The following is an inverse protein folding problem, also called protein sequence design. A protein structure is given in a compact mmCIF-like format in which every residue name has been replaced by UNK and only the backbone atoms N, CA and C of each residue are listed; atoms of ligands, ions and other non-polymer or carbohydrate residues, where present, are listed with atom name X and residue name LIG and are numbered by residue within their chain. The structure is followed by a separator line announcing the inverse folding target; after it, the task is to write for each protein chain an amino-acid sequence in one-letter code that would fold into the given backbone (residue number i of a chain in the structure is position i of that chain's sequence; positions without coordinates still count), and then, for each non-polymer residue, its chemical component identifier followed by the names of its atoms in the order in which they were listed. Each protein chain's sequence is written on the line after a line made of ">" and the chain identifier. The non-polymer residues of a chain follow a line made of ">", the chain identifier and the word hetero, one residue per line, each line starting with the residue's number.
data_IF_513182348680
#
_entry.id   IF_513182348680
#
_cell.length_a   1.000
_cell.length_b   1.000
_cell.length_c   1.000
_cell.angle_alpha   90.00
_cell.angle_beta   90.00
_cell.angle_gamma   90.00
#
_symmetry.space_group_name_H-M   'P 1'
#
loop_
_entity.id
_entity.type
_entity.pdbx_description
1 polymer ?
#
# COMPACT_ATOMS: atom_id res chain seq x y z
N UNK A 1 -8.58 3.25 -16.18
CA UNK A 1 -8.04 4.42 -16.61
C UNK A 1 -8.61 5.95 -16.91
N UNK A 2 -10.29 5.49 -16.63
CA UNK A 2 -11.39 6.38 -16.68
C UNK A 2 -11.61 7.68 -15.54
N UNK A 3 -11.05 6.28 -14.82
CA UNK A 3 -11.10 7.13 -13.12
C UNK A 3 -10.43 8.31 -12.83
N UNK A 4 -9.00 7.72 -12.76
CA UNK A 4 -7.58 8.36 -12.59
C UNK A 4 -7.82 9.55 -12.98
N UNK A 5 -7.87 9.27 -14.66
CA UNK A 5 -7.88 10.47 -15.53
C UNK A 5 -9.04 11.62 -14.80
N UNK A 6 -10.24 11.32 -14.88
CA UNK A 6 -11.29 12.06 -14.14
C UNK A 6 -10.62 12.88 -12.71
N UNK A 7 -10.23 12.13 -11.90
CA UNK A 7 -9.95 12.39 -10.79
C UNK A 7 -8.51 13.51 -10.65
N UNK A 8 -7.93 13.30 -11.85
CA UNK A 8 -6.46 14.50 -12.26
C UNK A 8 -7.10 16.05 -12.43
N UNK A 9 -8.65 15.74 -13.54
CA UNK A 9 -8.71 16.94 -13.72
C UNK A 9 -9.10 18.00 -13.05
N UNK A 10 -9.20 17.53 -11.57
CA UNK A 10 -10.66 18.56 -10.88
C UNK A 10 -9.23 19.01 -9.50
N UNK A 11 -8.36 18.58 -9.66
CA UNK A 11 -6.94 19.34 -9.08
C UNK A 11 -6.06 20.10 -9.58
N UNK A 12 -5.80 21.09 -8.92
CA UNK A 12 -4.86 22.06 -9.63
C UNK A 12 -3.70 21.59 -10.36
N UNK A 13 -2.82 21.99 -11.09
CA UNK A 13 -1.76 21.19 -11.96
C UNK A 13 -0.60 21.05 -10.75
N UNK A 14 -0.39 22.28 -9.68
CA UNK A 14 0.58 22.00 -8.85
C UNK A 14 0.62 21.33 -7.44
N UNK A 15 -1.11 20.61 -7.88
CA UNK A 15 -1.12 19.99 -6.69
C UNK A 15 -0.67 18.31 -6.30
N UNK A 16 0.29 18.05 -5.15
CA UNK A 16 0.70 17.28 -4.83
C UNK A 16 -0.39 16.54 -4.33
N UNK A 17 -0.82 14.92 -4.59
CA UNK A 17 -1.26 14.22 -4.69
C UNK A 17 -0.83 12.81 -4.34
N UNK A 18 -0.51 12.65 -2.72
CA UNK A 18 0.25 10.85 -2.52
C UNK A 18 -1.00 9.69 -2.21
N UNK A 19 -0.53 8.91 -2.80
CA UNK A 19 -1.42 8.21 -2.45
C UNK A 19 -1.00 6.57 -2.07
N UNK A 20 -2.12 6.09 -1.35
CA UNK A 20 -1.81 4.90 -0.62
C UNK A 20 -2.88 3.59 -0.70
N UNK A 21 -2.57 2.11 -0.83
CA UNK A 21 -3.67 1.44 -0.80
C UNK A 21 -4.43 1.30 0.50
N UNK A 22 -3.94 1.44 1.70
CA UNK A 22 -3.53 1.49 3.11
C UNK A 22 -3.40 2.72 4.18
N UNK A 23 -3.76 2.86 5.41
CA UNK A 23 -3.56 3.61 6.17
C UNK A 23 -3.67 3.14 7.42
N UNK A 24 -3.76 3.92 9.05
CA UNK A 24 -4.19 3.83 10.38
C UNK A 24 -5.01 4.23 10.56
N UNK A 25 -6.04 4.65 9.54
CA UNK A 25 -7.85 4.97 10.04
C UNK A 25 -8.37 3.97 8.66
N UNK A 26 -7.81 2.99 8.84
CA UNK A 26 -8.80 1.84 7.69
C UNK A 26 -8.58 0.45 7.69
N UNK A 27 -8.74 -0.41 7.37
CA UNK A 27 -8.54 -1.78 7.24
C UNK A 27 -7.31 -1.82 6.43
N UNK A 28 -6.35 -2.93 6.66
CA UNK A 28 -5.33 -3.12 6.05
C UNK A 28 -5.37 -3.94 4.64
N UNK A 29 -4.93 -3.27 3.91
CA UNK A 29 -5.61 -3.79 2.00
C UNK A 29 -5.04 -5.17 2.25
N UNK A 30 -4.63 -6.14 3.24
CA UNK A 30 -4.44 -7.41 3.22
C UNK A 30 -5.42 -7.70 4.17
N UNK A 31 -6.07 -7.31 5.37
CA UNK A 31 -7.39 -7.88 5.90
C UNK A 31 -8.09 -7.46 4.89
N UNK A 32 -8.31 -6.53 4.24
CA UNK A 32 -9.65 -6.65 3.07
C UNK A 32 -9.88 -7.37 2.23
N UNK A 33 -8.41 -8.24 1.83
CA UNK A 33 -8.41 -9.27 0.79
C UNK A 33 -8.32 -10.29 1.36
N UNK A 34 -8.55 -10.57 3.02
CA UNK A 34 -8.70 -11.87 3.29
C UNK A 34 -7.41 -12.56 3.74
N UNK A 35 -6.36 -11.99 3.85
CA UNK A 35 -5.10 -12.60 3.47
C UNK A 35 -4.23 -12.73 2.14
N UNK A 36 -4.54 -12.32 1.51
CA UNK A 36 -4.06 -12.57 -0.22
C UNK A 36 -2.85 -12.06 -0.18
N UNK A 37 -1.72 -12.38 -0.18
CA UNK A 37 -0.62 -12.12 -0.84
C UNK A 37 -0.36 -11.40 -2.09
N UNK A 38 -1.14 -11.73 -3.00
CA UNK A 38 -0.84 -11.78 -4.36
C UNK A 38 -1.62 -10.58 -4.85
N UNK A 39 -3.07 -10.50 -3.82
CA UNK A 39 -3.80 -9.51 -4.15
C UNK A 39 -2.81 -7.94 -3.62
N UNK A 40 -2.14 -8.34 -2.46
CA UNK A 40 -1.44 -7.03 -1.59
C UNK A 40 -0.36 -6.99 -2.71
N UNK A 41 0.62 -7.82 -3.59
CA UNK A 41 1.50 -7.41 -4.30
C UNK A 41 0.66 -6.77 -5.78
N UNK A 42 -0.08 -7.38 -5.94
CA UNK A 42 -0.87 -6.48 -7.29
C UNK A 42 -1.16 -4.85 -7.12
N UNK A 43 -1.82 -4.93 -6.03
CA UNK A 43 -1.97 -3.30 -4.77
C UNK A 43 -0.84 -2.62 -5.22
N UNK A 44 0.58 -3.26 -4.81
CA UNK A 44 1.23 -2.55 -4.78
C UNK A 44 2.16 -2.31 -5.86
N UNK A 45 1.84 -2.68 -7.15
CA UNK A 45 2.12 -2.85 -8.59
C UNK A 45 1.45 -1.40 -9.32
N UNK A 46 -0.43 -1.83 -8.55
CA UNK A 46 -0.48 -0.64 -8.86
C UNK A 46 -0.32 1.03 -8.68
N UNK A 47 -0.13 0.90 -7.64
CA UNK A 47 0.36 1.95 -6.28
C UNK A 47 2.21 2.56 -7.07
N UNK A 48 3.07 1.81 -7.31
CA UNK A 48 4.09 2.11 -8.17
C UNK A 48 4.08 2.69 -9.77
N UNK A 49 2.20 2.35 -10.06
CA UNK A 49 2.32 2.86 -11.48
C UNK A 49 1.86 3.93 -11.71
N UNK A 50 1.43 4.30 -10.38
CA UNK A 50 0.15 5.67 -10.62
C UNK A 50 1.76 6.96 -10.32
N UNK A 51 1.00 7.94 -11.66
CA UNK A 51 2.04 9.15 -11.61
C UNK A 51 2.18 9.85 -10.14
N UNK A 52 1.66 9.86 -9.12
CA UNK A 52 1.24 10.28 -7.48
C UNK A 52 2.41 9.76 -7.08
N UNK A 53 3.02 10.39 -6.17
CA UNK A 53 3.93 9.89 -4.99
C UNK A 53 3.23 8.70 -4.33
N UNK A 54 3.87 7.61 -4.67
CA UNK A 54 3.51 6.89 -3.70
C UNK A 54 3.76 6.78 -1.63
N UNK A 55 2.80 6.47 -1.28
CA UNK A 55 3.01 6.14 0.49
C UNK A 55 2.31 4.58 0.91
N UNK A 56 3.84 3.94 1.51
CA UNK A 56 3.52 2.77 1.97
C UNK A 56 3.29 2.63 3.34
N UNK A 57 2.32 2.55 3.92
CA UNK A 57 2.57 2.30 5.19
C UNK A 57 2.90 0.90 5.94
N UNK A 58 3.46 0.97 7.17
CA UNK A 58 4.55 0.43 7.70
C UNK A 58 3.50 -1.20 7.85
N UNK A 59 5.02 -2.35 7.15
CA UNK A 59 4.21 -3.37 7.62
C UNK A 59 3.73 -3.95 6.47
N UNK A 60 3.13 -3.16 5.32
CA UNK A 60 2.14 -3.69 4.32
C UNK A 60 3.25 -4.10 3.01
N UNK A 61 4.62 -4.04 3.12
CA UNK A 61 5.83 -4.61 2.56
C UNK A 61 6.58 -5.91 2.98
N UNK A 62 6.26 -6.16 4.27
CA UNK A 62 6.08 -7.52 4.87
C UNK A 62 5.08 -8.41 5.37
N UNK A 63 3.97 -7.98 4.58
CA UNK A 63 2.74 -8.68 4.82
C UNK A 63 1.70 -8.63 6.27
N UNK A 64 2.09 -7.29 7.00
CA UNK A 64 1.75 -7.24 8.56
C UNK A 64 0.01 -7.15 8.38
N UNK A 65 -0.44 -8.50 8.77
CA UNK A 65 -2.35 -8.56 9.02
C UNK A 65 -2.60 -8.07 10.71
N UNK A 66 -3.76 -7.09 10.51
CA UNK A 66 -4.11 -7.15 11.82
C UNK A 66 -5.39 -7.86 12.36
N UNK A 67 -5.18 -8.27 13.88
CA UNK A 67 -5.81 -9.41 13.86
C UNK A 67 -7.33 -9.20 13.63
N UNK A 68 -7.92 -8.54 13.40
CA UNK A 68 -9.78 -8.12 13.32
C UNK A 68 -9.55 -6.85 12.47
N UNK A 69 -10.74 -6.46 11.79
CA UNK A 69 -11.40 -5.55 11.12
C UNK A 69 -11.62 -4.33 12.12
N UNK A 70 -11.43 -3.26 11.79
CA UNK A 70 -11.72 -2.04 12.44
C UNK A 70 -13.24 -1.77 12.55
N UNK A 71 -13.99 -2.35 12.50
CA UNK A 71 -15.28 -2.49 12.62
C UNK A 71 -15.83 -3.24 14.00
N UNK A 72 -14.82 -4.13 14.48
CA UNK A 72 -14.83 -4.61 15.37
C UNK A 72 -13.92 -4.50 16.47
N UNK A 73 -12.57 -3.76 16.54
CA UNK A 73 -11.58 -3.40 17.19
C UNK A 73 -11.21 -2.34 17.10
N UNK A 74 -11.94 -1.51 16.03
CA UNK A 74 -11.46 0.36 15.95
C UNK A 74 -10.56 0.21 15.41
N UNK A 75 -10.00 1.93 15.32
CA UNK A 75 -9.07 2.11 14.41
C UNK A 75 -7.25 1.29 14.71
N UNK A 76 -7.33 0.89 15.71
CA UNK A 76 -6.32 0.94 16.53
C UNK A 76 -5.45 -0.72 16.56
N UNK A 77 -6.26 -1.08 15.89
CA UNK A 77 -5.83 -3.03 15.04
C UNK A 77 -5.20 -2.75 13.88
N UNK A 78 -5.74 -1.79 13.03
CA UNK A 78 -4.73 -1.35 11.96
C UNK A 78 -3.10 -1.00 12.23
N UNK A 79 -3.14 -0.93 13.66
CA UNK A 79 -1.38 0.05 14.26
C UNK A 79 -0.65 -1.19 14.81
N UNK A 80 -1.08 -2.64 14.47
CA UNK A 80 -0.43 -4.03 15.09
C UNK A 80 1.38 -3.52 15.14
N UNK A 81 2.14 -3.89 15.93
CA UNK A 81 3.52 -3.59 15.93
C UNK A 81 4.09 -4.33 14.67
N UNK A 82 4.97 -4.17 14.30
CA UNK A 82 6.03 -4.42 12.65
C UNK A 82 6.01 -5.43 13.35
N UNK A 83 6.33 -6.70 12.83
CA UNK A 83 7.10 -7.81 12.31
C UNK A 83 8.43 -7.67 12.24
N UNK A 84 9.58 -8.23 13.04
CA UNK A 84 10.73 -7.88 12.71
C UNK A 84 11.79 -9.31 12.61
N UNK A 85 12.93 -9.42 11.78
CA UNK A 85 13.79 -10.43 11.39
C UNK A 85 13.03 -11.76 10.65
N UNK A 86 12.78 -12.75 11.04
CA UNK A 86 12.11 -13.48 10.68
C UNK A 86 10.59 -13.73 10.48
N UNK A 87 9.97 -12.75 10.98
CA UNK A 87 8.48 -12.56 11.32
C UNK A 87 8.00 -12.03 10.17
N UNK A 88 9.20 -11.43 9.09
CA UNK A 88 8.47 -10.60 8.01
C UNK A 88 8.50 -11.34 7.23
N UNK A 89 7.59 -11.15 6.09
CA UNK A 89 7.35 -11.44 4.46
C UNK A 89 8.88 -11.41 3.62
N UNK A 90 10.00 -12.02 4.07
CA UNK A 90 10.80 -11.03 2.86
C UNK A 90 10.57 -11.57 1.61
N UNK A 91 10.00 -12.21 1.15
CA UNK A 91 9.90 -12.24 -0.59
C UNK A 91 8.75 -11.62 -1.02
N UNK A 92 7.70 -10.99 -0.03
CA UNK A 92 6.79 -9.73 -0.37
C UNK A 92 7.56 -8.21 -0.43
N UNK A 93 8.91 -8.39 0.81
CA UNK A 93 9.52 -7.95 1.29
C UNK A 93 10.73 -7.24 -0.73
N UNK A 94 11.51 -8.18 -0.90
CA UNK A 94 12.16 -7.75 -2.36
C UNK A 94 11.47 -7.64 -3.22
N UNK A 95 10.35 -8.35 -3.58
CA UNK A 95 9.27 -7.94 -4.31
C UNK A 95 9.08 -6.65 -4.42
N UNK A 96 8.19 -5.79 -3.37
CA UNK A 96 8.15 -4.54 -2.99
C UNK A 96 9.12 -3.67 -3.55
N UNK A 97 10.25 -4.01 -2.93
CA UNK A 97 11.87 -3.33 -3.12
C UNK A 97 12.20 -3.50 -4.80
N UNK A 98 11.94 -4.36 -5.40
CA UNK A 98 12.11 -4.35 -6.68
C UNK A 98 10.88 -3.32 -8.08
N UNK A 99 9.99 -3.49 -7.45
CA UNK A 99 8.61 -2.29 -7.62
C UNK A 99 8.98 -0.66 -7.11
N UNK A 100 10.19 -0.83 -6.59
CA UNK A 100 9.90 0.86 -6.13
C UNK A 100 11.21 0.90 -7.25
N UNK A 101 12.51 0.29 -7.54
CA UNK A 101 13.51 0.16 -8.31
C UNK A 101 13.45 0.69 -9.73
N UNK A 102 12.02 0.04 -10.19
CA UNK A 102 11.51 -0.21 -11.53
C UNK A 102 10.96 1.10 -11.76
N UNK A 103 10.22 1.82 -10.77
CA UNK A 103 9.22 3.15 -10.78
C UNK A 103 10.68 4.12 -10.79
N UNK A 104 11.48 3.74 -9.96
CA UNK A 104 12.95 4.76 -10.05
C UNK A 104 13.16 5.13 -11.20
N UNK A 105 13.53 4.08 -12.00
CA UNK A 105 13.99 4.02 -13.30
C UNK A 105 13.16 4.85 -14.40
N UNK A 106 12.35 4.42 -14.15
CA UNK A 106 10.95 5.23 -15.08
C UNK A 106 10.57 6.74 -14.71
N UNK A 107 10.51 6.95 -13.74
CA UNK A 107 10.29 8.84 -13.59
C UNK A 107 11.09 9.17 -13.64
N UNK A 108 12.38 9.71 -14.50
CA UNK A 108 13.07 10.27 -15.19
C UNK A 108 13.16 10.79 -16.32
#
# INVERSE_FOLDING_TARGET
>A
QRFVTRHQQVMPADFVMPAFIDNHDMDRFLQITDGDQSAQLAAMEALMRLPNPPVIYYGSEVGLLQPMSTAQGGLEVSRAPMPWGDEQDKALLAQTQALIHARRQTTR
#
